data_IF_370853276107
#
_entry.id   IF_370853276107
#
_cell.length_a   1.000
_cell.length_b   1.000
_cell.length_c   1.000
_cell.angle_alpha   90.00
_cell.angle_beta   90.00
_cell.angle_gamma   90.00
#
_symmetry.space_group_name_H-M   'P 1'
#
loop_
_entity.id
_entity.type
_entity.pdbx_description
1 polymer ?
#
# COMPACT_ATOMS: atom_id res chain seq x y z
N UNK A 1 21.25 -15.05 -12.94
CA UNK A 1 20.74 -14.94 -11.80
C UNK A 1 19.17 -15.74 -11.34
N UNK A 2 19.40 -16.87 -10.50
CA UNK A 2 18.59 -17.42 -9.45
C UNK A 2 17.86 -16.25 -9.21
N UNK A 3 16.90 -15.11 -9.35
CA UNK A 3 16.17 -14.42 -8.50
C UNK A 3 15.44 -15.32 -7.43
N UNK A 4 16.20 -15.45 -6.19
CA UNK A 4 15.17 -16.38 -5.29
C UNK A 4 13.70 -15.54 -4.85
N UNK A 5 12.72 -16.06 -5.04
CA UNK A 5 11.36 -15.90 -4.53
C UNK A 5 11.63 -15.58 -3.70
N UNK A 6 10.92 -14.56 -3.06
CA UNK A 6 10.69 -14.61 -1.52
C UNK A 6 9.52 -14.99 -1.30
N UNK A 7 9.27 -15.71 -0.12
CA UNK A 7 8.38 -16.55 0.53
C UNK A 7 7.13 -15.52 1.06
N UNK A 8 5.93 -15.27 0.66
CA UNK A 8 5.16 -14.59 1.16
C UNK A 8 4.34 -15.01 2.03
N UNK A 9 3.65 -14.19 3.00
CA UNK A 9 3.02 -14.94 4.27
C UNK A 9 1.93 -15.36 3.44
N UNK A 10 1.41 -16.73 4.15
CA UNK A 10 0.58 -16.93 3.83
C UNK A 10 -0.66 -16.90 3.62
N UNK A 11 -1.27 -15.47 4.51
CA UNK A 11 -2.74 -14.97 4.06
C UNK A 11 -2.54 -13.82 3.08
N UNK A 12 -1.03 -13.41 2.62
CA UNK A 12 -1.11 -12.68 1.03
C UNK A 12 -0.95 -13.77 -0.11
N UNK A 13 -0.81 -14.54 0.38
CA UNK A 13 -0.89 -15.85 -0.73
C UNK A 13 -1.99 -16.33 -1.22
N UNK A 14 -2.66 -16.05 -0.18
CA UNK A 14 -4.80 -16.79 -0.39
C UNK A 14 -5.00 -15.34 -0.68
N UNK A 15 -4.79 -14.13 -0.07
CA UNK A 15 -5.61 -12.82 -1.03
C UNK A 15 -4.85 -12.73 -2.35
N UNK A 16 -4.00 -12.78 -2.90
CA UNK A 16 -3.34 -12.59 -4.12
C UNK A 16 -3.80 -14.07 -5.06
N UNK A 17 -4.01 -15.49 -4.59
CA UNK A 17 -4.72 -16.49 -5.24
C UNK A 17 -6.09 -16.10 -5.34
N UNK A 18 -6.91 -15.41 -4.06
CA UNK A 18 -8.05 -15.02 -4.14
C UNK A 18 -8.63 -13.81 -5.20
N UNK A 19 -7.90 -13.25 -5.62
CA UNK A 19 -8.24 -12.10 -6.24
C UNK A 19 -7.66 -12.39 -7.80
N UNK A 20 -7.01 -13.82 -8.26
CA UNK A 20 -6.62 -13.69 -9.71
C UNK A 20 -8.48 -14.16 -9.99
N UNK A 21 -8.76 -13.36 -11.02
CA UNK A 21 -9.91 -13.69 -12.35
C UNK A 21 -11.15 -12.71 -11.10
N UNK A 22 -10.83 -12.11 -9.85
CA UNK A 22 -12.04 -11.46 -9.59
C UNK A 22 -11.61 -10.10 -9.27
N UNK A 23 -10.82 -9.50 -10.08
CA UNK A 23 -10.76 -8.04 -10.26
C UNK A 23 -12.01 -7.17 -10.85
N UNK A 24 -12.62 -6.24 -10.17
CA UNK A 24 -13.76 -5.39 -10.61
C UNK A 24 -12.78 -4.32 -11.65
N UNK A 25 -12.31 -3.57 -11.67
CA UNK A 25 -11.23 -2.74 -12.55
C UNK A 25 -9.82 -3.23 -13.26
N UNK A 26 -9.48 -2.87 -14.56
CA UNK A 26 -8.03 -2.98 -14.66
C UNK A 26 -7.34 -2.13 -14.01
N UNK A 27 -7.40 -1.14 -13.22
CA UNK A 27 -6.39 -0.48 -12.07
C UNK A 27 -6.18 -1.88 -11.07
N UNK A 28 -7.34 -2.40 -10.31
CA UNK A 28 -7.62 -3.49 -9.40
C UNK A 28 -6.36 -4.28 -9.48
N UNK A 29 -6.69 -4.99 -10.44
CA UNK A 29 -5.86 -6.20 -11.47
C UNK A 29 -4.31 -5.30 -11.33
N UNK A 30 -4.38 -4.50 -12.17
CA UNK A 30 -2.76 -3.68 -12.03
C UNK A 30 -2.01 -3.62 -10.53
N UNK A 31 -2.93 -3.31 -9.40
CA UNK A 31 -2.60 -3.25 -8.03
C UNK A 31 -2.02 -4.65 -7.80
N UNK A 32 -2.66 -5.48 -7.85
CA UNK A 32 -2.49 -6.72 -7.20
C UNK A 32 -1.52 -7.34 -7.67
N UNK A 33 -1.68 -6.99 -9.10
CA UNK A 33 -0.35 -8.38 -9.93
C UNK A 33 0.91 -7.03 -9.69
N UNK A 34 1.10 -6.21 -9.58
CA UNK A 34 2.63 -5.33 -9.22
C UNK A 34 2.95 -5.50 -7.85
N UNK A 35 1.92 -5.35 -6.80
CA UNK A 35 2.12 -5.37 -5.58
C UNK A 35 3.10 -7.38 -5.16
N UNK A 36 2.44 -8.39 -5.68
CA UNK A 36 2.44 -9.52 -5.91
C UNK A 36 3.65 -9.17 -6.33
N UNK A 37 4.44 -8.62 -7.08
CA UNK A 37 5.84 -8.86 -7.82
C UNK A 37 6.48 -8.45 -7.09
N UNK A 38 6.37 -6.95 -6.26
CA UNK A 38 7.44 -6.39 -5.62
C UNK A 38 7.46 -7.37 -4.54
N UNK A 39 6.14 -7.99 -3.86
CA UNK A 39 6.75 -8.78 -2.65
C UNK A 39 7.62 -9.54 -2.96
N UNK A 40 7.16 -10.49 -4.02
CA UNK A 40 7.78 -11.81 -4.59
C UNK A 40 9.46 -11.75 -4.96
N UNK A 41 9.34 -10.58 -5.32
CA UNK A 41 10.87 -10.65 -6.11
C UNK A 41 12.20 -9.13 -5.96
N UNK A 42 10.70 -8.05 -5.37
CA UNK A 42 11.72 -6.63 -5.31
C UNK A 42 11.69 -6.40 -3.40
N UNK A 43 13.02 -6.86 -3.01
CA UNK A 43 13.26 -6.72 -1.38
C UNK A 43 13.69 -4.54 -1.59
N UNK A 44 12.82 -4.03 -0.98
CA UNK A 44 13.15 -2.74 -0.87
C UNK A 44 14.39 -2.17 -0.05
N UNK A 45 15.38 -1.68 -0.23
CA UNK A 45 16.30 -1.36 0.66
C UNK A 45 15.98 0.18 1.33
N UNK A 46 14.62 0.93 0.67
CA UNK A 46 14.65 2.26 0.95
C UNK A 46 12.93 2.34 0.39
N UNK A 47 12.35 2.83 1.14
CA UNK A 47 10.98 2.35 1.10
C UNK A 47 10.07 2.83 0.06
N UNK A 48 8.88 1.99 -0.27
CA UNK A 48 8.27 2.39 -2.07
C UNK A 48 6.88 3.55 -1.02
N UNK A 49 7.04 4.33 -1.72
CA UNK A 49 5.86 5.37 -1.70
C UNK A 49 4.27 5.01 -2.77
N UNK A 50 3.91 3.61 -2.37
CA UNK A 50 2.69 3.35 -2.65
C UNK A 50 1.30 4.36 -3.35
N UNK A 51 1.08 5.33 -1.86
CA UNK A 51 -0.09 6.26 -1.90
C UNK A 51 1.12 7.29 -1.21
N UNK A 52 0.65 8.48 -1.59
CA UNK A 52 1.24 9.99 -1.08
C UNK A 52 -0.36 10.48 -0.53
N UNK A 53 -0.14 11.57 0.66
CA UNK A 53 -1.08 12.00 1.28
C UNK A 53 -0.69 13.28 0.66
N UNK A 54 -0.14 13.58 -0.67
CA UNK A 54 -0.40 15.15 -1.53
C UNK A 54 -1.20 14.75 -2.80
N UNK A 55 -2.08 13.45 -2.86
CA UNK A 55 -2.67 13.57 -4.17
C UNK A 55 -3.64 12.69 -3.73
N UNK A 56 -4.53 12.90 -2.71
CA UNK A 56 -5.67 12.44 -2.40
C UNK A 56 -6.50 13.45 -1.21
N UNK A 57 -7.60 13.50 -1.21
CA UNK A 57 -8.38 14.42 -0.25
C UNK A 57 -8.45 14.20 1.00
N UNK A 58 -8.00 12.86 1.40
CA UNK A 58 -8.00 11.98 2.80
C UNK A 58 -6.69 12.23 3.09
N UNK A 59 -5.64 12.80 2.39
CA UNK A 59 -4.27 12.65 3.04
C UNK A 59 -3.60 11.98 3.33
N UNK A 60 -4.27 10.34 2.80
CA UNK A 60 -3.75 8.83 3.61
C UNK A 60 -2.17 8.83 2.58
N UNK A 61 -1.63 7.98 3.55
CA UNK A 61 -0.48 7.40 2.45
C UNK A 61 -0.15 5.91 2.52
N UNK A 62 0.10 5.57 2.21
CA UNK A 62 0.73 4.16 1.68
C UNK A 62 2.07 3.65 1.21
N UNK A 63 3.19 3.22 2.60
CA UNK A 63 4.13 2.89 2.10
C UNK A 63 4.49 1.58 2.66
N UNK A 64 5.69 0.75 1.28
CA UNK A 64 5.89 -0.61 1.27
C UNK A 64 7.26 -0.77 2.17
N UNK A 65 7.47 -1.77 3.35
CA UNK A 65 8.79 -1.49 3.87
C UNK A 65 9.05 -2.94 3.51
N UNK A 66 10.65 -3.15 3.25
CA UNK A 66 11.40 -4.07 3.05
C UNK A 66 10.87 -5.33 1.54
N UNK A 67 10.39 -6.35 2.05
CA UNK A 67 9.62 -7.63 1.30
C UNK A 67 8.28 -7.29 1.44
N UNK A 68 7.83 -6.83 2.28
CA UNK A 68 5.97 -6.94 2.51
C UNK A 68 5.47 -6.18 3.71
N UNK A 69 6.23 -5.92 4.08
CA UNK A 69 6.01 -4.94 5.63
C UNK A 69 5.20 -3.39 5.30
N UNK A 70 4.17 -2.94 6.01
CA UNK A 70 3.55 -1.80 5.21
C UNK A 70 3.26 -0.46 7.04
N UNK A 71 3.30 0.46 5.99
CA UNK A 71 2.99 1.37 7.09
C UNK A 71 1.73 2.47 6.29
N UNK A 72 0.55 2.56 6.95
CA UNK A 72 -0.80 3.28 6.83
C UNK A 72 -0.76 4.63 7.60
N UNK A 73 -0.55 5.52 6.77
CA UNK A 73 -0.67 6.51 7.91
C UNK A 73 -1.65 7.78 6.97
N UNK A 74 -1.97 9.18 7.83
CA UNK A 74 -2.89 10.20 7.79
C UNK A 74 -2.26 11.49 7.87
N UNK A 75 -2.53 13.01 7.27
CA UNK A 75 -2.09 13.91 7.42
C UNK A 75 -1.05 14.09 6.61
N UNK A 76 -0.81 15.37 6.19
CA UNK A 76 0.00 16.06 5.35
C UNK A 76 1.52 16.11 6.42
N UNK A 77 2.60 15.87 6.47
CA UNK A 77 3.64 15.66 6.81
C UNK A 77 3.56 15.64 8.75
N UNK A 78 2.73 14.75 8.74
CA UNK A 78 2.50 14.15 10.60
C UNK A 78 3.49 12.57 10.14
N UNK A 79 3.94 12.26 10.06
CA UNK A 79 5.22 11.32 9.91
C UNK A 79 5.62 10.80 11.25
N UNK A 80 5.27 9.48 11.61
CA UNK A 80 5.04 8.77 12.44
C UNK A 80 4.17 9.38 13.61
N UNK A 81 3.42 10.12 13.53
CA UNK A 81 2.61 10.71 14.93
C UNK A 81 1.12 9.86 14.36
N UNK A 82 0.87 9.36 13.34
CA UNK A 82 -0.57 8.93 12.78
C UNK A 82 -0.40 7.77 12.03
N UNK A 83 -0.02 6.97 12.02
CA UNK A 83 0.64 5.54 11.42
C UNK A 83 0.40 4.31 12.53
N UNK A 84 -0.18 3.04 11.31
CA UNK A 84 -0.22 1.97 11.53
C UNK A 84 0.45 0.69 10.92
N UNK A 85 1.33 0.09 11.82
CA UNK A 85 2.65 -0.39 10.84
C UNK A 85 2.13 -2.16 11.23
N UNK A 86 2.31 -3.14 9.58
CA UNK A 86 1.52 -3.92 9.67
C UNK A 86 2.36 -5.09 8.82
N UNK A 87 2.24 -6.52 9.28
CA UNK A 87 3.19 -7.31 8.74
C UNK A 87 3.27 -7.98 7.11
N UNK A 88 2.26 -7.53 6.91
CA UNK A 88 1.57 -7.93 5.55
C UNK A 88 0.65 -7.14 4.71
N UNK A 89 0.45 -7.33 3.13
CA UNK A 89 -0.78 -6.56 2.92
C UNK A 89 -2.17 -7.20 3.14
N UNK A 90 -2.37 -7.88 3.39
CA UNK A 90 -3.64 -8.82 3.51
C UNK A 90 -4.05 -7.24 4.95
N UNK A 91 -3.29 -7.77 5.74
CA UNK A 91 -3.64 -6.91 7.23
C UNK A 91 -3.80 -5.62 7.05
N UNK A 92 -3.00 -4.54 5.95
CA UNK A 92 -2.96 -3.59 5.84
C UNK A 92 -4.40 -2.80 5.24
N UNK A 93 -4.50 -3.49 4.10
CA UNK A 93 -6.17 -3.76 3.50
C UNK A 93 -7.37 -4.06 4.14
N UNK A 94 -7.06 -4.75 5.58
CA UNK A 94 -7.99 -4.75 6.75
C UNK A 94 -8.39 -3.67 7.26
N UNK A 95 -7.07 -2.57 7.60
CA UNK A 95 -6.88 -1.85 8.10
C UNK A 95 -8.88 -0.75 8.11
N UNK A 96 -9.35 -0.64 9.23
CA UNK A 96 -9.87 0.05 9.41
C UNK A 96 -10.40 1.94 9.31
N UNK A 97 -9.94 2.47 8.78
CA UNK A 97 -9.63 3.97 8.30
C UNK A 97 -10.68 5.07 9.52
N UNK A 98 -11.84 4.16 9.88
CA UNK A 98 -12.10 5.17 10.77
C UNK A 98 -12.17 4.89 12.23
N UNK A 99 -11.82 3.70 12.30
CA UNK A 99 -11.69 3.23 13.40
C UNK A 99 -9.65 3.30 14.41
N UNK A 100 -9.43 3.93 13.09
CA UNK A 100 -7.77 4.50 13.34
C UNK A 100 -8.06 6.29 13.45
N UNK A 101 -9.31 7.25 13.36
CA UNK A 101 -9.21 8.05 13.45
C UNK A 101 -8.77 8.50 12.25
N UNK A 102 -8.03 8.36 11.10
CA UNK A 102 -7.79 8.53 9.90
C UNK A 102 -9.22 9.48 8.93
N UNK A 103 -10.42 8.88 8.97
CA UNK A 103 -11.24 9.59 8.28
C UNK A 103 -12.69 8.99 9.14
N UNK A 104 -13.48 10.20 8.48
CA UNK A 104 -15.21 9.79 9.05
C UNK A 104 -15.62 8.49 8.86
N UNK A 105 -15.49 8.21 7.27
CA UNK A 105 -16.47 7.13 6.70
C UNK A 105 -15.87 5.39 7.31
N UNK A 106 -16.41 5.02 7.38
CA UNK A 106 -16.62 3.57 8.00
C UNK A 106 -16.09 2.75 7.26
N UNK A 107 -14.91 2.83 6.79
CA UNK A 107 -14.52 1.59 5.61
C UNK A 107 -13.09 1.00 5.91
N UNK A 108 -12.43 0.16 5.15
CA UNK A 108 -11.19 -0.32 4.91
C UNK A 108 -10.22 -0.04 4.26
N UNK A 109 -8.76 0.24 4.38
CA UNK A 109 -8.34 0.31 3.02
C UNK A 109 -8.45 -0.11 1.67
N UNK A 110 -9.19 -1.28 1.92
CA UNK A 110 -9.14 -1.95 0.68
C UNK A 110 -10.29 -1.35 -0.47
N UNK A 111 -11.67 -0.87 0.63
CA UNK A 111 -12.85 -0.37 0.29
C UNK A 111 -12.82 1.46 -0.43
N UNK A 112 -11.26 1.84 0.35
CA UNK A 112 -11.05 3.27 0.03
C UNK A 112 -10.49 2.94 -1.28
N UNK A 113 -9.44 2.31 -1.44
CA UNK A 113 -8.87 1.85 -2.43
C UNK A 113 -9.35 1.77 -3.66
N UNK A 114 -10.74 0.94 -3.87
CA UNK A 114 -11.57 0.47 -4.94
C UNK A 114 -12.80 1.59 -4.84
N UNK A 115 -12.61 2.54 -3.97
CA UNK A 115 -13.67 3.70 -4.13
C UNK A 115 -12.87 4.95 -5.02
N UNK A 116 -11.42 5.14 -4.92
CA UNK A 116 -11.19 5.72 -6.11
C UNK A 116 -10.26 5.25 -6.96
N UNK A 117 -10.34 3.99 -7.39
CA UNK A 117 -10.60 3.47 -8.53
C UNK A 117 -9.01 2.98 -8.30
N UNK A 118 -8.24 3.39 -6.97
CA UNK A 118 -6.63 2.97 -7.44
C UNK A 118 -6.17 3.92 -8.01
N UNK A 119 -6.67 4.92 -8.83
CA UNK A 119 -5.95 6.71 -8.96
C UNK A 119 -4.81 7.19 -8.48
N UNK A 120 -4.71 7.18 -7.28
CA UNK A 120 -3.70 7.48 -6.32
C UNK A 120 -2.45 6.18 -5.92
N UNK A 121 -2.38 5.06 -6.87
CA UNK A 121 -1.26 4.40 -6.76
C UNK A 121 0.20 4.90 -7.41
N UNK A 122 1.32 4.92 -7.29
CA UNK A 122 2.23 4.99 -8.06
C UNK A 122 3.39 3.77 -7.27
N UNK A 123 3.76 3.27 -8.50
CA UNK A 123 4.77 1.96 -7.65
C UNK A 123 6.12 2.59 -7.94
N UNK A 124 6.78 3.77 -8.64
CA UNK A 124 8.01 4.13 -8.97
C UNK A 124 8.45 5.73 -7.94
N UNK A 125 7.89 5.50 -7.27
CA UNK A 125 8.07 6.68 -5.54
C UNK A 125 8.83 5.79 -4.66
N UNK A 126 10.35 6.91 -3.68
CA UNK A 126 10.73 6.80 -2.94
C UNK A 126 10.55 6.99 -1.64
N UNK A 127 9.93 7.01 -0.84
CA UNK A 127 9.62 7.58 0.36
C UNK A 127 10.60 8.03 1.32
N UNK A 128 12.09 7.79 1.02
CA UNK A 128 13.10 7.78 1.89
C UNK A 128 13.15 9.39 1.23
N UNK A 129 12.49 9.67 -0.09
CA UNK A 129 13.69 10.49 -0.76
C UNK A 129 12.89 11.97 -0.99
N UNK A 130 12.87 13.68 -0.64
CA UNK A 130 12.07 14.75 -0.59
C UNK A 130 12.60 15.55 -1.78
N UNK A 131 11.64 15.43 -2.93
CA UNK A 131 11.69 16.74 -3.94
C UNK A 131 10.95 17.53 -3.16
N UNK A 132 11.21 18.47 -3.59
CA UNK A 132 10.39 19.85 -3.29
C UNK A 132 9.61 20.19 -2.30
N UNK A 133 10.16 19.74 -1.02
CA UNK A 133 9.80 19.52 0.19
C UNK A 133 8.34 18.69 0.01
N UNK A 134 8.12 17.54 -0.64
CA UNK A 134 7.42 16.81 -0.77
C UNK A 134 7.78 15.30 -1.11
N UNK A 135 7.49 13.92 -0.40
CA UNK A 135 8.03 12.34 -0.63
C UNK A 135 7.39 12.18 -2.00
N UNK A 136 8.79 11.95 -2.79
CA UNK A 136 8.69 11.44 -4.25
C UNK A 136 8.87 10.07 -4.85
#
# INVERSE_FOLDING_TARGET
>A
MSTNKHKLWDVDEKLFASMKENYLTVNEENFFKNMQYKQEYECTSLNDLIVSEYENDDEIYVVREYNEEYVVGHGIGTDGAQEEHVMNLSEALALNLKELGFIDRNMTLWEWLRECDYNVVNYERNYDIIENGKRS
#
